data_IF_227858841572
#
_entry.id   IF_227858841572
#
_cell.length_a   1.000
_cell.length_b   1.000
_cell.length_c   1.000
_cell.angle_alpha   90.00
_cell.angle_beta   90.00
_cell.angle_gamma   90.00
#
_symmetry.space_group_name_H-M   'P 1'
#
loop_
_entity.id
_entity.type
_entity.pdbx_description
1 polymer ?
#
# COMPACT_ATOMS: atom_id res chain seq x y z
N UNK A 1 3.99 -7.41 5.75
CA UNK A 1 2.88 -5.28 5.53
C UNK A 1 4.00 -4.82 4.50
N UNK A 2 5.19 -4.17 4.55
CA UNK A 2 5.78 -3.58 3.92
C UNK A 2 6.61 -3.76 2.42
N UNK A 3 6.69 -5.14 2.24
CA UNK A 3 7.14 -6.16 1.13
C UNK A 3 5.65 -5.83 -0.04
N UNK A 4 4.41 -6.13 0.45
CA UNK A 4 3.08 -5.90 -0.27
C UNK A 4 3.27 -4.63 -0.88
N UNK A 5 3.66 -3.35 0.66
CA UNK A 5 3.07 -2.08 -0.21
C UNK A 5 3.97 -1.80 -1.00
N UNK A 6 5.19 -2.43 -1.32
CA UNK A 6 6.38 -1.78 -2.25
C UNK A 6 6.02 -2.50 -3.86
N UNK A 7 5.05 -4.15 -3.63
CA UNK A 7 4.60 -4.85 -5.07
C UNK A 7 3.23 -4.03 -5.11
N UNK A 8 2.72 -3.26 -4.04
CA UNK A 8 1.14 -3.11 -4.42
C UNK A 8 0.73 -2.15 -3.85
N UNK A 9 1.41 -0.77 -4.02
CA UNK A 9 0.63 0.53 -3.46
C UNK A 9 -0.33 1.20 -3.72
N UNK A 10 -0.90 1.60 -2.37
CA UNK A 10 -2.05 1.80 -2.47
C UNK A 10 -2.84 2.51 -3.36
N UNK A 11 -1.50 3.69 -4.00
CA UNK A 11 -2.02 4.31 -4.97
C UNK A 11 -0.52 5.16 -5.49
N UNK A 12 -0.32 4.40 -7.08
CA UNK A 12 0.23 4.71 -7.93
C UNK A 12 1.19 5.71 -8.20
N UNK A 13 0.34 7.19 -8.08
CA UNK A 13 1.24 8.20 -7.36
C UNK A 13 0.89 9.21 -6.39
N UNK A 14 1.83 9.38 -5.65
CA UNK A 14 2.02 10.69 -4.26
C UNK A 14 1.33 11.81 -4.65
N UNK A 15 0.49 12.32 -4.15
CA UNK A 15 -0.12 13.70 -4.08
C UNK A 15 0.85 14.52 -4.63
N UNK A 16 0.93 15.51 -5.93
CA UNK A 16 1.83 16.29 -6.63
C UNK A 16 2.32 17.51 -5.25
N UNK A 17 3.81 17.65 -5.48
CA UNK A 17 4.67 18.27 -4.06
C UNK A 17 4.31 19.51 -5.17
N UNK A 18 4.54 20.87 -4.45
CA UNK A 18 5.03 22.15 -5.82
C UNK A 18 6.01 22.65 -4.34
N UNK A 19 7.60 23.01 -5.13
CA UNK A 19 8.27 23.65 -4.14
C UNK A 19 7.67 25.56 -3.93
N UNK A 20 8.06 25.60 -3.16
CA UNK A 20 7.35 26.99 -2.35
C UNK A 20 8.22 28.41 -2.94
N UNK A 21 9.85 28.13 -2.90
CA UNK A 21 10.77 28.83 -3.76
C UNK A 21 11.73 28.07 -4.15
N UNK A 22 12.56 29.11 -5.20
CA UNK A 22 13.46 28.50 -5.78
C UNK A 22 14.67 28.23 -5.28
N UNK A 23 15.45 26.64 -5.14
CA UNK A 23 16.52 25.99 -4.26
C UNK A 23 16.86 25.08 -5.16
N UNK A 24 18.43 24.92 -4.94
CA UNK A 24 19.20 23.98 -5.66
C UNK A 24 19.05 22.53 -5.13
N UNK A 25 18.84 21.49 -5.72
CA UNK A 25 18.76 20.30 -5.38
C UNK A 25 19.73 19.38 -6.05
N UNK A 26 20.97 19.22 -5.79
CA UNK A 26 21.78 18.35 -6.16
C UNK A 26 22.32 18.59 -7.12
N UNK A 27 22.81 20.16 -7.08
CA UNK A 27 23.34 21.04 -8.35
C UNK A 27 22.24 21.38 -9.83
N UNK A 28 20.88 21.26 -9.19
CA UNK A 28 19.91 21.63 -9.99
C UNK A 28 19.54 22.53 -9.31
N UNK A 29 18.86 23.47 -10.24
CA UNK A 29 18.00 24.76 -9.81
C UNK A 29 16.83 24.56 -9.88
N UNK A 30 15.54 24.18 -9.20
CA UNK A 30 14.29 24.02 -8.81
C UNK A 30 13.92 25.40 -8.91
N UNK A 31 13.22 25.91 -10.12
CA UNK A 31 12.15 27.27 -9.97
C UNK A 31 11.13 27.06 -8.71
N UNK A 32 10.17 27.89 -8.24
CA UNK A 32 9.30 27.84 -7.11
C UNK A 32 7.72 27.67 -8.13
N UNK A 33 7.39 26.53 -7.92
CA UNK A 33 6.06 26.29 -7.97
C UNK A 33 6.27 24.57 -8.85
N UNK A 34 7.25 24.81 -8.84
CA UNK A 34 8.19 22.72 -9.63
C UNK A 34 7.54 21.99 -9.03
N UNK A 35 6.72 21.14 -9.82
CA UNK A 35 6.35 19.42 -9.00
C UNK A 35 7.52 18.86 -8.96
N UNK A 36 7.14 17.98 -7.99
CA UNK A 36 8.53 17.26 -8.07
C UNK A 36 7.47 15.38 -7.99
N UNK A 37 8.33 15.08 -8.53
CA UNK A 37 7.59 13.35 -8.61
C UNK A 37 8.76 12.34 -8.05
N UNK A 38 8.35 11.66 -6.67
CA UNK A 38 9.37 10.77 -5.77
C UNK A 38 9.32 9.73 -6.53
N UNK A 39 10.03 9.16 -6.28
CA UNK A 39 10.11 7.69 -6.80
C UNK A 39 9.88 6.68 -5.18
N UNK A 40 8.68 5.76 -5.00
CA UNK A 40 8.66 4.80 -4.01
C UNK A 40 8.63 5.24 -2.66
N UNK A 41 7.76 6.16 -1.97
CA UNK A 41 7.41 5.95 -0.48
C UNK A 41 5.77 6.23 -0.68
N UNK A 42 5.79 4.81 -0.01
CA UNK A 42 3.89 4.98 0.17
C UNK A 42 2.93 5.43 1.17
N UNK A 43 3.79 6.39 1.98
CA UNK A 43 2.83 7.26 2.95
C UNK A 43 3.90 8.45 3.09
N UNK A 44 4.51 8.79 1.77
CA UNK A 44 5.18 10.06 1.59
C UNK A 44 6.52 10.41 3.01
N UNK A 45 7.05 11.20 3.01
CA UNK A 45 8.25 11.56 3.84
C UNK A 45 8.05 13.18 4.35
N UNK A 46 9.02 13.22 5.34
CA UNK A 46 8.81 14.60 5.63
C UNK A 46 7.75 15.22 6.50
N UNK A 47 7.66 16.89 6.28
CA UNK A 47 6.42 17.72 6.85
C UNK A 47 5.07 17.41 6.36
N UNK A 48 4.92 16.45 5.27
CA UNK A 48 3.74 15.96 4.56
C UNK A 48 3.47 14.71 4.50
N UNK A 49 4.50 13.58 5.40
CA UNK A 49 3.73 12.11 5.67
C UNK A 49 2.47 12.13 5.74
N UNK A 50 1.85 10.75 5.54
CA UNK A 50 0.47 10.06 5.55
C UNK A 50 0.70 10.76 7.20
N UNK A 51 -0.23 11.26 7.91
CA UNK A 51 -0.47 11.43 9.25
C UNK A 51 -0.66 9.93 9.85
N UNK A 52 -1.71 9.08 9.04
CA UNK A 52 -1.84 7.51 9.20
C UNK A 52 -0.98 6.95 9.81
N UNK A 53 0.30 7.20 9.16
CA UNK A 53 1.22 5.94 8.89
C UNK A 53 1.37 4.73 9.88
N UNK A 54 1.52 5.30 11.25
CA UNK A 54 1.61 4.45 12.09
C UNK A 54 0.57 3.75 12.92
N UNK A 55 -0.85 4.48 12.96
CA UNK A 55 -1.72 3.63 13.06
C UNK A 55 -2.30 2.92 11.59
N UNK A 56 -2.24 3.23 10.78
CA UNK A 56 -2.56 2.34 9.80
C UNK A 56 -1.50 0.71 9.62
N UNK A 57 0.20 0.97 9.97
CA UNK A 57 0.51 -0.37 10.31
C UNK A 57 0.78 -1.33 11.15
N UNK A 58 0.02 -0.31 12.70
CA UNK A 58 -0.06 -1.25 13.57
C UNK A 58 -1.70 -2.19 13.69
N UNK A 59 -2.91 -1.28 12.60
CA UNK A 59 -4.22 -2.27 12.75
C UNK A 59 -3.82 -2.71 11.23
N UNK A 60 -3.39 -2.63 10.35
CA UNK A 60 -2.97 -3.47 9.57
C UNK A 60 -2.21 -5.42 9.91
N UNK A 61 -1.04 -4.87 10.63
CA UNK A 61 -0.75 -5.75 11.16
C UNK A 61 -1.41 -6.45 12.57
N UNK A 62 -2.34 -5.96 12.81
CA UNK A 62 -2.86 -6.31 14.25
C UNK A 62 -4.22 -7.35 13.42
N UNK A 63 -4.61 -6.77 12.34
CA UNK A 63 -5.93 -7.27 11.46
C UNK A 63 -5.32 -8.44 10.86
N UNK A 64 -4.03 -8.58 10.24
CA UNK A 64 -3.50 -9.59 10.04
C UNK A 64 -3.20 -10.84 10.35
N UNK A 65 -2.55 -10.71 11.80
CA UNK A 65 -2.39 -11.68 12.56
C UNK A 65 -3.61 -12.26 13.24
N UNK A 66 -4.50 -11.23 13.51
CA UNK A 66 -5.81 -12.39 13.84
C UNK A 66 -6.10 -12.90 12.65
N UNK A 67 -6.54 -12.04 11.72
CA UNK A 67 -6.97 -13.40 10.59
C UNK A 67 -6.66 -14.56 10.43
N UNK A 68 -5.16 -14.37 10.22
CA UNK A 68 -4.29 -15.73 10.40
C UNK A 68 -3.93 -16.76 11.60
N UNK A 69 -3.99 -16.08 12.95
CA UNK A 69 -4.35 -16.84 13.71
C UNK A 69 -5.89 -17.90 14.01
N UNK A 70 -6.99 -16.88 13.44
CA UNK A 70 -8.26 -17.65 13.51
C UNK A 70 -9.02 -18.30 12.89
N UNK A 71 -8.04 -17.91 11.51
CA UNK A 71 -8.35 -19.15 10.18
C UNK A 71 -7.66 -19.64 9.38
N UNK A 72 -7.60 -20.65 8.79
CA UNK A 72 -6.83 -21.45 7.99
C UNK A 72 -7.47 -20.97 6.62
N UNK A 73 -6.78 -20.36 5.68
CA UNK A 73 -7.59 -20.07 3.88
C UNK A 73 -7.17 -21.03 3.21
N UNK A 74 -8.51 -20.76 2.59
CA UNK A 74 -7.88 -22.16 0.79
C UNK A 74 -8.66 -21.48 0.22
N UNK A 75 -8.42 -21.76 -1.41
CA UNK A 75 -9.07 -21.47 -2.38
C UNK A 75 -9.90 -22.00 -2.88
N UNK A 76 -11.31 -21.03 -3.41
CA UNK A 76 -12.62 -21.89 -3.40
C UNK A 76 -12.35 -23.41 -4.56
N UNK A 77 -13.05 -24.05 -4.99
CA UNK A 77 -13.35 -25.39 -5.45
C UNK A 77 -13.20 -24.61 -7.21
N UNK A 78 -12.07 -25.05 -7.82
CA UNK A 78 -12.14 -24.95 -9.45
C UNK A 78 -11.01 -23.57 -9.60
N UNK A 79 -10.41 -23.35 -8.51
CA UNK A 79 -9.29 -21.75 -8.43
C UNK A 79 -7.50 -22.55 -7.90
N UNK A 80 -7.14 -22.22 -9.03
CA UNK A 80 -5.62 -22.58 -8.65
C UNK A 80 -5.14 -21.68 -8.31
N UNK A 81 -5.09 -19.79 -8.92
CA UNK A 81 -4.51 -18.84 -8.18
C UNK A 81 -5.40 -17.88 -8.20
N UNK A 82 -4.79 -16.94 -7.56
CA UNK A 82 -5.14 -15.63 -7.03
C UNK A 82 -4.92 -14.33 -8.15
N UNK A 83 -5.65 -14.09 -9.26
CA UNK A 83 -5.35 -12.77 -10.19
C UNK A 83 -5.32 -11.80 -9.10
N UNK A 84 -4.05 -10.71 -9.25
CA UNK A 84 -3.53 -9.98 -8.58
C UNK A 84 -3.38 -8.75 -9.71
N UNK A 85 -4.32 -9.08 -10.28
CA UNK A 85 -3.92 -7.85 -11.72
C UNK A 85 -5.03 -6.53 -10.89
N UNK A 86 -4.56 -5.50 -11.05
CA UNK A 86 -5.15 -3.99 -10.71
C UNK A 86 -6.15 -3.45 -11.54
N UNK A 87 -6.87 -2.52 -10.93
CA UNK A 87 -8.20 -2.00 -11.85
C UNK A 87 -7.41 -0.66 -11.84
N UNK A 88 -7.21 0.36 -12.86
CA UNK A 88 -6.99 1.82 -13.60
C UNK A 88 -8.16 2.44 -12.51
N UNK A 89 -7.17 3.37 -11.64
CA UNK A 89 -8.21 4.51 -10.82
C UNK A 89 -6.91 5.10 -10.01
N UNK A 90 -7.39 6.28 -9.28
CA UNK A 90 -6.58 7.40 -7.99
C UNK A 90 -5.91 5.77 -7.22
N UNK A 91 -6.80 4.89 -6.71
CA UNK A 91 -6.40 4.25 -5.76
C UNK A 91 -6.05 2.89 -6.42
N UNK A 92 -4.79 2.12 -5.99
CA UNK A 92 -4.50 0.61 -6.47
C UNK A 92 -5.65 0.04 -5.87
N UNK A 93 -6.42 -1.03 -7.01
CA UNK A 93 -7.41 -1.99 -6.38
C UNK A 93 -7.79 -2.83 -6.84
N UNK A 94 -7.72 -4.33 -6.64
CA UNK A 94 -7.81 -5.51 -6.95
C UNK A 94 -8.96 -5.09 -8.32
N UNK A 95 -8.13 -5.94 -9.52
CA UNK A 95 -8.85 -5.76 -11.09
C UNK A 95 -10.35 -6.59 -10.72
N UNK A 96 -10.20 -8.11 -10.11
CA UNK A 96 -11.03 -8.80 -9.36
C UNK A 96 -11.28 -8.86 -7.86
N UNK A 97 -12.17 -9.28 -7.21
CA UNK A 97 -12.36 -9.64 -6.04
C UNK A 97 -11.52 -10.63 -5.48
N UNK A 98 -11.10 -10.47 -4.06
CA UNK A 98 -10.56 -11.35 -3.55
C UNK A 98 -11.65 -12.34 -3.09
N UNK A 99 -11.23 -14.07 -3.23
CA UNK A 99 -12.03 -15.22 -3.07
C UNK A 99 -11.34 -15.55 -2.25
N UNK A 100 -12.07 -15.74 -1.00
CA UNK A 100 -11.18 -16.87 -0.32
C UNK A 100 -12.37 -17.77 0.38
N UNK A 101 -12.14 -18.87 1.29
CA UNK A 101 -12.83 -19.84 1.91
C UNK A 101 -11.73 -19.54 3.37
N UNK A 102 -12.65 -19.08 4.22
CA UNK A 102 -12.23 -18.99 5.92
C UNK A 102 -12.31 -20.01 6.29
N UNK A 103 -11.74 -21.28 7.17
CA UNK A 103 -12.29 -22.36 7.86
C UNK A 103 -11.77 -21.69 9.25
N UNK A 104 -12.25 -21.51 10.57
CA UNK A 104 -12.14 -21.47 11.84
C UNK A 104 -10.77 -22.35 12.33
N UNK A 105 -9.39 -22.27 12.72
CA UNK A 105 -8.25 -22.48 12.80
C UNK A 105 -8.63 -23.40 14.06
N UNK A 106 -8.48 -24.99 14.05
CA UNK A 106 -8.77 -25.78 15.42
C UNK A 106 -7.37 -25.12 16.55
N UNK A 107 -7.89 -25.43 17.32
CA UNK A 107 -6.63 -25.06 18.57
C UNK A 107 -5.34 -25.50 18.01
N UNK A 108 -4.49 -24.72 17.82
CA UNK A 108 -3.19 -25.46 18.01
C UNK A 108 -2.75 -25.92 19.17
N UNK A 109 -2.88 -26.84 19.25
CA UNK A 109 -1.94 -27.77 20.86
C UNK A 109 -0.23 -26.63 21.02
#
# INVERSE_FOLDING_TARGET
>A
MKETLRLHPPAPLLVPRESIEACEINGYMIPAKARSNYEYTPFGSGRRMCPGYNYGLASMELTLAQLLHSFDWSLPDGMDHVDMSEAPGLGVRRKTPLLLRATPALPRN
#
